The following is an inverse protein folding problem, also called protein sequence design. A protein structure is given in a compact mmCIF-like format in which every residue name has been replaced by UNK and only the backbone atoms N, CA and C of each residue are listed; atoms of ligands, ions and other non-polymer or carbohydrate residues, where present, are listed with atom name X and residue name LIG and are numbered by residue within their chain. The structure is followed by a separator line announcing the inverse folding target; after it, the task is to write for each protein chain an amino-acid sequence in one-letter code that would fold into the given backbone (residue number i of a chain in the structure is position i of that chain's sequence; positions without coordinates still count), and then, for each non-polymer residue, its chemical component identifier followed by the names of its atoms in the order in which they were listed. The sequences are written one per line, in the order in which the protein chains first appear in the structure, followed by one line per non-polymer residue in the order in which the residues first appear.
data_IF_605106879929
#
_entry.id   IF_605106879929
#
_cell.length_a   1.000
_cell.length_b   1.000
_cell.length_c   1.000
_cell.angle_alpha   90.00
_cell.angle_beta   90.00
_cell.angle_gamma   90.00
#
_symmetry.space_group_name_H-M   'P 1'
#
loop_
_entity.id
_entity.type
_entity.pdbx_description
1 polymer ?
#
# COMPACT_ATOMS: atom_id res chain seq x y z
N UNK A 1 14.65 -26.98 -14.98
CA UNK A 1 14.75 -25.79 -15.38
C UNK A 1 13.47 -24.89 -16.50
N UNK A 2 12.82 -24.76 -15.54
CA UNK A 2 11.15 -24.70 -15.88
C UNK A 2 11.17 -23.08 -16.74
N UNK A 3 11.12 -23.17 -17.88
CA UNK A 3 11.20 -21.68 -19.15
C UNK A 3 9.62 -21.09 -18.36
N UNK A 4 9.38 -20.74 -17.53
CA UNK A 4 8.66 -19.29 -16.68
C UNK A 4 9.35 -18.56 -17.23
N UNK A 5 8.53 -17.72 -18.25
CA UNK A 5 9.04 -15.98 -18.78
C UNK A 5 9.18 -15.14 -17.74
N UNK A 6 10.03 -15.00 -17.26
CA UNK A 6 10.03 -13.96 -15.93
C UNK A 6 9.46 -12.81 -16.14
N UNK A 7 8.63 -12.33 -17.53
CA UNK A 7 7.67 -11.27 -17.63
C UNK A 7 6.06 -11.65 -16.89
N UNK A 8 5.95 -12.75 -16.89
CA UNK A 8 4.69 -13.18 -16.50
C UNK A 8 4.55 -12.72 -15.07
N UNK A 9 5.24 -12.99 -14.20
CA UNK A 9 5.13 -12.74 -12.69
C UNK A 9 4.88 -11.22 -12.38
N UNK A 10 5.45 -10.17 -13.14
CA UNK A 10 5.28 -8.93 -13.18
C UNK A 10 3.81 -8.71 -13.58
N UNK A 11 2.48 -9.23 -14.13
CA UNK A 11 1.50 -9.50 -15.18
C UNK A 11 0.35 -9.24 -13.44
N UNK A 12 0.08 -8.50 -12.88
CA UNK A 12 -0.97 -8.48 -12.53
C UNK A 12 -2.61 -9.01 -12.02
N UNK A 13 -3.21 -8.62 -11.65
CA UNK A 13 -4.73 -9.50 -11.84
C UNK A 13 -5.25 -8.73 -12.49
N UNK A 14 -4.98 -7.37 -12.85
CA UNK A 14 -5.61 -6.78 -14.12
C UNK A 14 -4.96 -7.18 -16.13
N UNK A 15 -4.38 -7.96 -15.74
CA UNK A 15 -3.83 -8.42 -17.42
C UNK A 15 -2.72 -7.60 -17.59
N UNK A 16 -1.84 -6.51 -17.14
CA UNK A 16 -1.07 -5.93 -17.41
C UNK A 16 0.28 -5.79 -16.20
N UNK A 17 1.50 -5.69 -17.25
CA UNK A 17 2.71 -5.42 -16.34
C UNK A 17 2.96 -4.57 -15.08
N UNK A 18 3.19 -4.59 -13.97
CA UNK A 18 3.59 -3.72 -12.92
C UNK A 18 4.35 -4.12 -12.06
N UNK A 19 5.06 -3.28 -11.16
CA UNK A 19 5.76 -3.79 -9.98
C UNK A 19 4.33 -3.47 -8.41
N UNK A 20 4.26 -4.02 -7.94
CA UNK A 20 4.00 -4.24 -6.24
C UNK A 20 4.89 -3.21 -5.25
N UNK A 21 4.18 -2.30 -5.01
CA UNK A 21 4.88 -1.72 -4.50
C UNK A 21 4.42 -1.83 -2.67
N UNK A 22 5.00 -1.51 -1.42
CA UNK A 22 4.54 -1.54 -0.39
C UNK A 22 4.71 -0.24 0.03
N UNK A 23 4.16 0.45 0.67
CA UNK A 23 4.37 1.92 1.27
C UNK A 23 3.86 2.17 2.75
N UNK A 24 4.50 2.86 3.48
CA UNK A 24 3.72 3.29 4.78
C UNK A 24 4.27 4.63 5.04
N UNK A 25 3.30 5.58 5.28
CA UNK A 25 2.53 6.63 5.66
C UNK A 25 3.01 7.18 7.42
N UNK A 26 3.11 8.13 8.08
CA UNK A 26 2.08 8.96 8.62
C UNK A 26 0.98 9.75 8.42
N UNK A 27 0.77 10.40 9.68
CA UNK A 27 -0.47 10.85 9.50
C UNK A 27 -0.35 12.59 8.37
N UNK A 28 0.60 12.82 8.60
CA UNK A 28 0.98 14.25 7.36
C UNK A 28 2.02 13.76 6.02
N UNK A 29 1.52 11.91 5.73
CA UNK A 29 1.65 12.11 4.43
C UNK A 29 3.17 12.20 4.43
N UNK A 30 4.28 11.60 5.24
CA UNK A 30 5.61 11.60 5.14
C UNK A 30 5.82 10.42 4.77
N UNK A 31 6.85 9.69 4.30
CA UNK A 31 7.13 8.17 3.88
C UNK A 31 7.82 7.35 5.12
N UNK A 32 7.57 6.99 5.76
CA UNK A 32 8.37 6.06 6.92
C UNK A 32 8.55 4.83 6.13
N UNK A 33 8.26 3.94 5.30
CA UNK A 33 8.59 2.89 4.21
C UNK A 33 8.56 2.98 2.92
N UNK A 34 9.06 2.71 2.47
CA UNK A 34 9.01 2.03 0.82
C UNK A 34 9.54 0.52 0.57
N UNK A 35 8.71 -0.34 0.24
CA UNK A 35 9.24 -1.53 -0.46
C UNK A 35 9.00 -1.62 -2.02
N UNK A 36 9.41 -1.76 -3.29
CA UNK A 36 9.18 -1.65 -4.13
C UNK A 36 9.85 -2.69 -4.86
N UNK A 37 10.07 -3.90 -4.21
CA UNK A 37 10.64 -5.02 -5.04
C UNK A 37 10.00 -6.36 -5.57
N UNK A 38 8.93 -6.46 -5.68
CA UNK A 38 7.95 -7.46 -5.97
C UNK A 38 7.40 -7.12 -7.32
N UNK A 39 7.13 -8.36 -7.87
CA UNK A 39 6.91 -8.26 -9.35
C UNK A 39 5.13 -8.00 -9.11
N UNK A 40 4.26 -7.46 -9.94
CA UNK A 40 2.89 -7.30 -9.83
C UNK A 40 1.91 -8.33 -9.59
N UNK A 41 2.23 -9.39 -9.61
CA UNK A 41 1.52 -10.30 -9.48
C UNK A 41 1.30 -11.19 -7.93
N UNK A 42 2.81 -10.59 -7.06
CA UNK A 42 2.47 -10.53 -5.96
C UNK A 42 1.62 -9.73 -5.10
N UNK A 43 1.12 -10.59 -4.05
CA UNK A 43 0.07 -10.51 -2.51
C UNK A 43 0.33 -9.16 -1.85
N UNK A 44 -0.42 -8.79 -1.77
CA UNK A 44 -0.14 -7.91 -0.61
C UNK A 44 0.54 -8.29 1.03
N UNK A 45 0.14 -9.17 1.50
CA UNK A 45 0.38 -10.56 2.51
C UNK A 45 1.64 -11.12 2.17
N UNK A 46 1.89 -11.64 1.00
CA UNK A 46 3.36 -12.04 0.67
C UNK A 46 4.41 -11.31 1.06
N UNK A 47 4.37 -9.93 0.50
CA UNK A 47 4.90 -8.60 0.97
C UNK A 47 5.17 -8.05 2.16
N UNK A 48 4.29 -8.40 3.10
CA UNK A 48 3.82 -7.84 4.30
C UNK A 48 4.41 -8.60 5.27
N UNK A 49 4.39 -10.27 5.15
CA UNK A 49 5.07 -11.03 5.53
C UNK A 49 7.01 -11.60 5.64
N UNK A 50 7.27 -10.92 4.29
CA UNK A 50 8.61 -10.65 3.99
C UNK A 50 9.71 -9.32 4.32
N UNK A 51 8.86 -8.51 4.79
CA UNK A 51 8.88 -7.21 4.93
C UNK A 51 9.98 -6.42 6.38
N UNK A 52 10.77 -5.94 6.60
CA UNK A 52 12.04 -5.70 7.24
C UNK A 52 10.79 -4.74 8.63
N UNK A 53 9.85 -4.21 8.12
CA UNK A 53 9.14 -3.61 9.08
C UNK A 53 8.35 -4.77 9.57
N UNK A 54 7.63 -5.74 9.40
CA UNK A 54 6.93 -6.67 9.95
C UNK A 54 8.14 -7.37 10.88
N UNK A 55 8.69 -7.45 10.46
CA UNK A 55 10.06 -8.00 11.15
C UNK A 55 10.23 -7.69 12.62
N UNK A 56 10.25 -6.31 12.62
CA UNK A 56 10.67 -5.01 13.32
C UNK A 56 9.66 -5.07 14.32
N UNK A 57 8.22 -4.76 14.13
CA UNK A 57 7.39 -4.73 14.33
C UNK A 57 6.89 -5.92 15.56
N UNK A 58 6.76 -7.32 14.82
CA UNK A 58 6.63 -8.32 15.67
C UNK A 58 8.13 -8.61 16.78
N UNK A 59 9.08 -8.15 16.42
CA UNK A 59 9.85 -8.12 17.96
C UNK A 59 9.59 -7.30 18.86
N UNK A 60 9.71 -5.93 18.53
CA UNK A 60 8.72 -4.90 19.35
C UNK A 60 7.53 -5.39 20.16
N UNK A 61 6.92 -5.78 19.18
CA UNK A 61 5.30 -6.68 19.73
C UNK A 61 6.18 -7.83 21.43
N UNK A 62 6.86 -8.35 20.78
CA UNK A 62 7.38 -9.59 21.32
C UNK A 62 8.25 -8.95 22.57
N UNK A 63 9.05 -7.51 22.74
CA UNK A 63 9.26 -7.18 23.90
C UNK A 63 8.52 -6.00 24.95
N UNK A 64 7.25 -6.15 24.48
CA UNK A 64 6.23 -5.98 25.27
C UNK A 64 5.64 -4.26 24.75
N UNK A 65 6.34 -4.35 24.06
CA UNK A 65 5.70 -3.24 23.09
C UNK A 65 4.58 -2.98 22.40
N UNK A 66 3.20 -2.96 22.90
CA UNK A 66 1.94 -3.19 22.35
C UNK A 66 1.07 -1.59 22.22
N UNK A 67 2.20 -0.64 22.15
CA UNK A 67 0.84 0.34 21.64
C UNK A 67 1.35 0.95 20.57
N UNK A 68 1.64 0.19 19.46
CA UNK A 68 2.21 0.60 17.89
C UNK A 68 1.21 -0.25 16.80
N UNK A 69 0.63 0.47 16.19
CA UNK A 69 -0.12 0.14 15.15
C UNK A 69 -0.34 0.66 13.36
N UNK A 70 -0.09 -0.29 12.55
CA UNK A 70 -0.21 0.35 11.02
C UNK A 70 -1.83 -0.01 11.33
N UNK A 71 -2.04 1.21 9.95
CA UNK A 71 -3.32 0.67 9.00
C UNK A 71 -3.31 0.22 8.13
N UNK A 72 -3.46 -1.14 8.00
CA UNK A 72 -3.56 -1.92 6.60
C UNK A 72 -4.98 -1.70 5.62
N UNK A 73 -4.66 -2.40 4.30
CA UNK A 73 -5.93 -2.48 3.53
C UNK A 73 -6.38 -4.30 3.53
N UNK A 74 -7.41 -4.39 3.06
CA UNK A 74 -8.19 -5.86 3.55
C UNK A 74 -7.24 -6.88 2.93
N UNK A 75 -5.88 -6.41 1.62
CA UNK A 75 -5.36 -8.02 1.43
C UNK A 75 -4.40 -8.14 2.54
N UNK A 76 -4.11 -7.12 3.78
CA UNK A 76 -3.03 -8.19 4.92
C UNK A 76 -3.45 -8.43 5.97
N UNK A 77 -2.59 -9.35 6.86
CA UNK A 77 -3.43 -10.05 7.69
C UNK A 77 -3.46 -9.18 9.11
N UNK A 78 -4.24 -8.98 9.63
CA UNK A 78 -4.81 -8.88 11.20
C UNK A 78 -4.03 -9.02 12.40
N UNK A 79 -3.10 -8.32 12.84
CA UNK A 79 -2.24 -8.79 13.47
C UNK A 79 -2.27 -7.91 14.77
N UNK A 80 -1.18 -7.85 15.80
CA UNK A 80 -1.38 -6.65 17.20
C UNK A 80 -0.79 -5.55 17.10
N UNK A 81 -0.21 -5.73 16.22
CA UNK A 81 0.76 -4.29 14.78
C UNK A 81 0.27 -3.97 14.04
N UNK A 82 -0.66 -4.73 12.96
CA UNK A 82 -1.53 -4.25 11.71
C UNK A 82 -2.83 -4.55 12.12
N UNK A 83 -3.52 -3.32 12.09
CA UNK A 83 -5.46 -3.26 12.09
C UNK A 83 -5.47 -3.46 10.50
N UNK A 84 -6.58 -4.28 10.40
CA UNK A 84 -7.31 -4.64 8.80
C UNK A 84 -8.85 -3.89 8.85
N UNK A 85 -9.32 -3.50 8.07
CA UNK A 85 -10.90 -3.43 7.78
C UNK A 85 -12.03 -4.77 8.16
N UNK A 86 -12.78 -4.66 9.04
CA UNK A 86 -13.78 -6.10 9.09
C UNK A 86 -14.42 -5.94 7.63
N UNK A 87 -14.14 -6.82 6.57
CA UNK A 87 -15.06 -7.09 5.31
C UNK A 87 -16.45 -7.28 5.64
N UNK A 88 -17.34 -7.35 4.76
CA UNK A 88 -18.85 -7.53 5.26
C UNK A 88 -19.29 -7.31 6.35
N UNK A 89 -19.18 -6.12 7.37
CA UNK A 89 -19.46 -5.67 8.34
C UNK A 89 -20.95 -5.29 7.82
N UNK A 90 -21.98 -5.78 8.93
CA UNK A 90 -23.48 -5.29 8.59
C UNK A 90 -23.57 -4.05 9.04
N UNK A 91 -24.45 -3.29 8.52
CA UNK A 91 -24.72 -1.61 8.54
C UNK A 91 -25.37 -2.11 10.33
N UNK A 92 -24.77 -0.69 10.35
CA UNK A 92 -25.48 -0.02 12.05
C UNK A 92 -24.75 -1.23 13.35
N UNK A 93 -23.63 -1.47 12.94
CA UNK A 93 -22.60 -2.61 13.96
C UNK A 93 -21.74 -1.88 14.42
N UNK A 94 -20.89 -2.29 15.23
CA UNK A 94 -19.60 -1.55 15.74
C UNK A 94 -18.63 -1.44 14.89
N UNK A 95 -18.99 -2.79 14.50
CA UNK A 95 -17.78 -3.46 13.40
C UNK A 95 -18.35 -2.45 11.50
N UNK A 96 -19.61 -2.14 11.58
CA UNK A 96 -19.31 -1.19 10.48
C UNK A 96 -18.83 0.08 10.75
N UNK A 97 -18.94 0.74 11.66
CA UNK A 97 -18.31 1.82 12.41
C UNK A 97 -16.77 1.49 12.46
N UNK A 98 -16.55 0.97 12.79
CA UNK A 98 -14.92 0.37 12.79
C UNK A 98 -14.43 0.44 11.83
N UNK A 99 -14.63 -0.22 10.81
CA UNK A 99 -14.34 -0.29 9.37
C UNK A 99 -14.82 1.34 8.46
N UNK A 100 -16.02 1.92 8.66
CA UNK A 100 -15.90 3.05 7.98
C UNK A 100 -14.59 3.89 9.08
N UNK A 101 -14.33 4.20 10.08
CA UNK A 101 -13.36 4.92 10.41
C UNK A 101 -11.78 4.37 9.79
N UNK A 102 -11.88 3.34 9.76
CA UNK A 102 -10.47 2.25 9.38
C UNK A 102 -9.90 3.00 7.93
N UNK A 103 -11.29 2.97 6.90
CA UNK A 103 -10.96 3.76 5.50
C UNK A 103 -10.63 5.16 5.54
N UNK A 104 -11.53 5.34 6.76
CA UNK A 104 -11.46 6.87 6.46
C UNK A 104 -9.78 7.59 6.83
N UNK A 105 -9.16 6.83 7.98
CA UNK A 105 -7.59 6.73 8.40
C UNK A 105 -6.88 6.24 7.39
N UNK A 106 -7.14 5.34 6.77
CA UNK A 106 -6.46 5.03 5.50
C UNK A 106 -6.05 6.15 4.15
N UNK A 107 -6.97 6.51 4.36
CA UNK A 107 -7.14 8.01 3.31
C UNK A 107 -6.06 8.36 3.16
N UNK A 108 -5.00 8.65 3.71
CA UNK A 108 -3.69 9.07 4.07
C UNK A 108 -2.99 8.70 3.03
N UNK A 109 -2.86 7.49 2.98
CA UNK A 109 -1.89 6.72 1.88
C UNK A 109 -2.28 6.82 0.67
N UNK A 110 -4.01 7.29 0.24
CA UNK A 110 -4.44 7.46 -1.01
C UNK A 110 -4.16 8.82 -1.50
N UNK A 111 -3.67 10.14 -0.58
CA UNK A 111 -3.47 11.30 -0.46
C UNK A 111 -2.35 11.51 -0.89
N UNK A 112 -0.98 10.61 -0.44
CA UNK A 112 0.05 10.26 -0.58
C UNK A 112 0.50 9.84 -1.50
N UNK A 113 0.13 8.62 -2.29
CA UNK A 113 0.65 8.50 -3.38
C UNK A 113 -0.24 9.14 -4.34
N UNK A 114 -1.16 9.98 -4.35
CA UNK A 114 -1.90 11.01 -5.43
C UNK A 114 -0.92 11.82 -5.57
N UNK A 115 -0.22 12.32 -4.71
CA UNK A 115 0.96 13.63 -5.11
C UNK A 115 1.92 13.34 -5.86
N UNK A 116 2.67 11.90 -4.88
CA UNK A 116 3.66 11.00 -6.22
C UNK A 116 3.08 11.20 -7.62
N UNK A 117 2.13 11.06 -8.03
CA UNK A 117 1.44 10.58 -9.37
C UNK A 117 1.60 11.49 -9.90
N UNK A 118 1.02 12.99 -8.90
CA UNK A 118 1.30 14.49 -9.83
C UNK A 118 2.78 14.74 -9.84
N UNK A 119 3.23 14.59 -8.76
CA UNK A 119 5.09 15.30 -8.83
C UNK A 119 5.40 14.49 -9.62
N UNK A 120 5.93 12.88 -10.00
CA UNK A 120 6.48 11.68 -10.28
C UNK A 120 5.72 11.44 -11.94
N UNK A 121 5.52 12.07 -12.41
CA UNK A 121 4.63 11.39 -14.02
C UNK A 121 5.11 10.24 -14.53
N UNK A 122 6.46 9.80 -14.07
CA UNK A 122 6.40 8.55 -14.78
C UNK A 122 5.60 7.08 -13.92
N UNK A 123 4.81 7.52 -12.50
CA UNK A 123 4.23 6.33 -11.96
C UNK A 123 2.62 7.06 -12.28
N UNK A 124 2.55 7.69 -13.51
CA UNK A 124 1.50 7.63 -13.67
C UNK A 124 1.17 6.86 -15.06
N UNK A 125 0.23 6.10 -15.57
CA UNK A 125 -0.28 5.53 -16.92
C UNK A 125 0.10 6.08 -18.27
N UNK A 126 -0.57 7.43 -17.84
CA UNK A 126 -0.64 8.16 -19.28
C UNK A 126 0.78 8.96 -19.53
N UNK A 127 1.71 9.13 -18.61
CA UNK A 127 2.61 9.61 -18.69
C UNK A 127 2.85 10.93 -19.41
N UNK A 128 1.95 11.70 -19.48
CA UNK A 128 1.47 12.78 -20.31
C UNK A 128 1.07 14.04 -19.09
N UNK A 129 0.87 15.63 -19.23
CA UNK A 129 0.58 16.41 -18.79
C UNK A 129 -0.69 16.63 -18.86
N UNK A 130 -1.70 16.61 -18.16
CA UNK A 130 -2.79 16.86 -18.04
C UNK A 130 -3.84 18.27 -18.02
N UNK A 131 -2.45 19.17 -18.26
CA UNK A 131 -2.44 20.48 -18.48
C UNK A 131 -1.85 21.19 -19.56
N UNK A 132 -2.37 22.26 -20.15
CA UNK A 132 -1.87 22.93 -22.02
C UNK A 132 -0.67 23.97 -20.89
N UNK A 133 0.37 24.04 -20.87
CA UNK A 133 1.64 24.49 -20.59
C UNK A 133 0.97 26.02 -21.60
N UNK A 134 0.96 26.77 -21.22
CA UNK A 134 1.13 28.60 -22.31
C UNK A 134 2.35 28.84 -22.64
N UNK A 135 3.13 28.33 -22.42
CA UNK A 135 4.82 28.67 -23.00
C UNK A 135 5.42 27.81 -22.14
N UNK A 136 6.39 27.40 -23.36
CA UNK A 136 7.55 26.44 -23.08
C UNK A 136 8.24 27.24 -22.73
N UNK A 137 9.14 27.36 -21.41
CA UNK A 137 10.09 28.17 -21.11
C UNK A 137 11.37 27.48 -22.76
N UNK A 138 12.10 28.70 -22.76
CA UNK A 138 13.26 28.71 -23.65
C UNK A 138 15.08 27.87 -23.33
#
# INVERSE_FOLDING_TARGET
DDGINPAVAYINRKGYHSINVQTIFDADMIILNINARYPGSTHDSAIWETSTVNQHLREKYQQGRENTWLIGDSGYPLQPWLMTPINNADPNTPEAVYTSRHCHARNVVERGIGIWKERFRCLKKDRVLHYKHGVAGK
#
